data_IF_742592266326
#
_entry.id   IF_742592266326
#
_cell.length_a   1.000
_cell.length_b   1.000
_cell.length_c   1.000
_cell.angle_alpha   90.00
_cell.angle_beta   90.00
_cell.angle_gamma   90.00
#
_symmetry.space_group_name_H-M   'P 1'
#
loop_
_entity.id
_entity.type
_entity.pdbx_description
1 polymer ?
#
# COMPACT_ATOMS: atom_id res chain seq x y z
N UNK A 1 -12.00 -18.74 -6.76
CA UNK A 1 -11.46 -18.10 -6.72
C UNK A 1 -10.23 -17.95 -6.36
N UNK A 2 -9.44 -17.26 -7.32
CA UNK A 2 -7.69 -16.80 -7.29
C UNK A 2 -7.19 -16.64 -6.10
N UNK A 3 -5.99 -16.73 -6.18
CA UNK A 3 -5.26 -16.62 -4.88
C UNK A 3 -3.73 -15.33 -5.35
N UNK A 4 -3.99 -14.51 -4.54
CA UNK A 4 -3.06 -13.08 -4.35
C UNK A 4 -1.74 -13.44 -3.01
N UNK A 5 -0.89 -13.19 -4.07
CA UNK A 5 0.46 -12.82 -2.87
C UNK A 5 0.48 -11.35 -2.87
N UNK A 6 0.75 -10.52 -1.88
CA UNK A 6 1.12 -9.74 -1.55
C UNK A 6 2.92 -9.34 -0.87
N UNK A 7 3.79 -8.52 -1.54
CA UNK A 7 4.65 -7.99 -1.22
C UNK A 7 4.78 -6.71 -0.88
N UNK A 8 5.60 -6.01 0.18
CA UNK A 8 5.75 -4.57 0.45
C UNK A 8 7.78 -4.83 -0.08
N UNK A 9 7.77 -3.84 -1.15
CA UNK A 9 9.18 -3.55 -1.36
C UNK A 9 9.56 -2.15 -1.00
N UNK A 10 10.99 -1.90 -0.70
CA UNK A 10 11.51 -0.70 -0.07
C UNK A 10 12.87 -0.84 0.68
N UNK A 11 13.66 -0.02 0.84
CA UNK A 11 14.91 -0.37 1.86
C UNK A 11 15.01 0.79 2.56
N UNK A 12 15.24 0.91 3.98
CA UNK A 12 14.70 -0.35 4.62
C UNK A 12 13.50 -0.96 4.84
N UNK A 13 12.88 -2.19 4.97
CA UNK A 13 11.86 -2.72 5.25
C UNK A 13 11.15 -4.01 6.28
N UNK A 14 12.36 -4.48 6.81
CA UNK A 14 12.25 -5.46 7.32
C UNK A 14 11.78 -4.84 8.41
N UNK A 15 11.28 -4.04 9.07
CA UNK A 15 10.92 -3.59 10.24
C UNK A 15 9.26 -3.13 9.81
N UNK A 16 8.20 -3.17 8.82
CA UNK A 16 7.30 -3.12 8.58
C UNK A 16 6.39 -3.54 9.19
N UNK A 17 5.00 -3.04 9.25
CA UNK A 17 3.88 -3.78 9.67
C UNK A 17 3.12 -3.75 8.84
N UNK A 18 3.18 -3.22 7.32
CA UNK A 18 2.45 -3.68 6.30
C UNK A 18 2.04 -5.31 5.87
N UNK A 19 3.04 -6.21 6.26
CA UNK A 19 2.10 -7.46 5.87
C UNK A 19 1.04 -7.92 7.00
N UNK A 20 1.25 -7.15 8.40
CA UNK A 20 0.17 -7.25 9.50
C UNK A 20 -0.67 -6.72 8.92
N UNK A 21 -1.11 -5.21 8.52
CA UNK A 21 -2.33 -4.59 8.09
C UNK A 21 -3.03 -5.16 6.68
N UNK A 22 -2.15 -5.49 5.98
CA UNK A 22 -2.72 -6.69 4.67
C UNK A 22 -3.25 -7.61 5.02
N UNK A 23 -3.13 -8.36 5.75
CA UNK A 23 -3.43 -9.96 6.09
C UNK A 23 -4.99 -9.60 7.11
N UNK A 24 -4.69 -8.57 7.99
CA UNK A 24 -5.98 -8.00 8.91
C UNK A 24 -6.89 -7.36 7.58
N UNK A 25 -6.73 -6.61 7.10
CA UNK A 25 -7.65 -5.66 5.89
C UNK A 25 -8.01 -7.14 5.00
N UNK A 26 -7.68 -8.19 4.96
CA UNK A 26 -8.35 -8.89 3.62
C UNK A 26 -8.42 -10.20 4.66
N UNK A 27 -8.18 -10.25 5.76
CA UNK A 27 -9.38 -11.50 7.04
C UNK A 27 -11.05 -10.53 7.01
N UNK A 28 -10.76 -9.35 7.39
CA UNK A 28 -11.86 -8.03 7.46
C UNK A 28 -13.13 -8.53 6.03
N UNK A 29 -12.31 -8.00 5.20
CA UNK A 29 -12.93 -8.24 3.87
C UNK A 29 -13.52 -9.52 3.33
N UNK A 30 -12.84 -10.55 4.04
CA UNK A 30 -13.57 -11.95 3.53
C UNK A 30 -14.43 -12.78 4.02
N UNK A 31 -14.96 -11.76 5.56
CA UNK A 31 -15.92 -11.81 5.72
C UNK A 31 -16.98 -10.80 6.26
N UNK A 32 -17.10 -10.17 5.44
CA UNK A 32 -17.76 -8.56 5.09
C UNK A 32 -18.53 -9.10 3.82
N UNK A 33 -20.13 -9.19 4.45
CA UNK A 33 -21.27 -9.72 2.78
C UNK A 33 -21.22 -9.17 1.98
N UNK A 34 -21.34 -9.39 0.55
CA UNK A 34 -20.91 -9.20 -0.75
C UNK A 34 -19.78 -8.31 -0.98
N UNK A 35 -18.54 -9.23 -0.35
CA UNK A 35 -17.21 -8.58 -0.96
C UNK A 35 -16.88 -9.84 -1.64
N UNK A 36 -16.45 -9.95 -2.35
CA UNK A 36 -15.40 -10.57 -3.44
C UNK A 36 -14.29 -10.25 -3.83
N UNK A 37 -13.08 -10.85 -3.27
CA UNK A 37 -11.80 -11.01 -3.33
C UNK A 37 -10.99 -11.89 -3.63
N UNK A 38 -9.68 -12.42 -3.58
CA UNK A 38 -8.90 -13.41 -4.05
C UNK A 38 -9.22 -14.15 -2.47
N UNK A 39 -8.22 -15.13 -2.40
CA UNK A 39 -7.26 -15.98 -1.09
C UNK A 39 -6.44 -15.21 -1.14
N UNK A 40 -6.23 -14.93 0.21
CA UNK A 40 -4.17 -14.67 0.21
C UNK A 40 -3.57 -15.92 0.65
N UNK A 41 -2.72 -15.81 -0.28
CA UNK A 41 -1.53 -16.67 -0.18
C UNK A 41 -0.14 -16.68 0.73
N UNK A 42 -0.04 -15.56 0.76
CA UNK A 42 1.13 -14.87 1.57
C UNK A 42 1.36 -13.55 1.71
N UNK A 43 2.22 -12.90 2.25
CA UNK A 43 2.87 -12.10 2.68
C UNK A 43 3.92 -12.06 2.54
N UNK A 44 4.99 -10.80 2.15
CA UNK A 44 6.53 -10.95 2.20
C UNK A 44 6.99 -9.48 2.45
N UNK A 45 8.34 -9.24 2.63
CA UNK A 45 9.20 -8.06 2.69
C UNK A 45 10.16 -8.45 1.57
N UNK A 46 10.29 -7.34 1.05
CA UNK A 46 11.50 -7.26 -0.15
C UNK A 46 12.48 -6.34 0.12
N UNK A 47 13.45 -6.66 1.01
CA UNK A 47 14.77 -5.45 0.77
C UNK A 47 15.04 -5.22 -0.34
N UNK A 48 15.00 -4.10 -0.80
CA UNK A 48 15.45 -3.35 -2.28
C UNK A 48 15.54 -1.69 -2.40
N UNK A 49 16.15 -1.27 -2.88
CA UNK A 49 16.55 -0.19 -3.77
C UNK A 49 16.04 0.18 -4.98
N UNK A 50 16.26 -1.18 -5.67
CA UNK A 50 15.13 -1.22 -7.06
C UNK A 50 14.10 -1.31 -7.08
N UNK A 51 13.53 -0.96 -7.77
CA UNK A 51 11.92 -1.32 -7.99
C UNK A 51 12.12 -2.39 -9.04
N UNK A 52 12.91 -2.82 -10.08
CA UNK A 52 13.05 -4.28 -11.15
C UNK A 52 12.99 -5.07 -10.25
N UNK A 53 13.62 -5.44 -8.99
CA UNK A 53 14.28 -6.47 -7.91
C UNK A 53 12.69 -6.74 -7.65
N UNK A 54 11.95 -5.78 -7.31
CA UNK A 54 10.50 -5.82 -6.71
C UNK A 54 9.16 -6.77 -7.93
N UNK A 55 9.65 -5.98 -8.98
CA UNK A 55 8.83 -6.83 -9.99
C UNK A 55 9.50 -7.94 -10.48
N UNK A 56 10.39 -8.14 -10.32
CA UNK A 56 11.31 -9.77 -10.24
C UNK A 56 10.78 -10.44 -9.48
N UNK A 57 10.21 -10.21 -8.48
CA UNK A 57 9.69 -11.06 -7.19
C UNK A 57 8.16 -11.24 -7.28
N UNK A 58 7.62 -10.51 -8.42
CA UNK A 58 6.19 -10.77 -8.60
C UNK A 58 6.06 -11.66 -9.59
N UNK A 59 6.90 -11.61 -10.65
CA UNK A 59 6.91 -12.40 -11.40
C UNK A 59 7.71 -14.18 -11.28
N UNK A 60 8.99 -13.89 -10.22
CA UNK A 60 8.77 -15.49 -9.32
C UNK A 60 8.70 -16.26 -8.83
N UNK A 61 7.81 -15.32 -7.52
CA UNK A 61 6.76 -15.58 -6.59
C UNK A 61 7.94 -15.92 -5.56
N UNK A 62 9.01 -15.97 -5.14
CA UNK A 62 9.53 -16.44 -4.07
C UNK A 62 10.82 -15.57 -4.30
N UNK A 63 11.82 -15.61 -2.53
CA UNK A 63 13.02 -14.47 -2.86
C UNK A 63 13.94 -15.83 -2.48
N UNK A 64 15.69 -15.56 -3.29
CA UNK A 64 16.66 -16.36 -3.01
C UNK A 64 16.42 -16.12 -1.85
N UNK A 65 16.55 -15.64 -1.03
CA UNK A 65 17.19 -15.57 0.46
C UNK A 65 16.22 -14.56 1.05
N UNK A 66 15.64 -14.88 1.20
CA UNK A 66 14.09 -14.07 2.35
C UNK A 66 14.73 -13.73 3.92
N UNK A 67 14.57 -12.34 4.39
CA UNK A 67 15.44 -11.60 4.93
C UNK A 67 13.82 -12.06 6.19
N UNK A 68 14.75 -11.97 7.53
CA UNK A 68 14.14 -12.20 8.57
C UNK A 68 13.33 -10.95 8.74
N UNK A 69 11.75 -10.95 9.20
CA UNK A 69 11.27 -10.12 9.46
C UNK A 69 11.29 -9.70 11.09
N UNK A 70 11.62 -8.17 11.61
CA UNK A 70 11.89 -7.80 12.60
C UNK A 70 11.09 -8.33 13.52
N UNK A 71 10.00 -8.22 13.70
CA UNK A 71 9.20 -8.25 14.39
C UNK A 71 8.89 -9.64 15.43
N UNK A 72 9.44 -10.61 14.62
CA UNK A 72 9.50 -12.13 14.85
C UNK A 72 10.49 -13.07 14.92
N UNK A 73 11.94 -12.12 14.25
CA UNK A 73 13.05 -12.55 14.10
C UNK A 73 13.15 -13.72 13.10
N UNK A 74 12.36 -14.13 11.98
CA UNK A 74 11.69 -15.23 11.13
C UNK A 74 11.29 -14.45 9.94
N UNK A 75 11.36 -15.13 8.83
CA UNK A 75 11.27 -14.90 7.50
C UNK A 75 9.93 -14.88 7.06
N UNK A 76 9.21 -14.17 6.61
CA UNK A 76 7.73 -14.26 6.36
C UNK A 76 7.21 -15.43 5.18
N UNK A 77 6.47 -16.29 5.53
CA UNK A 77 6.40 -17.59 4.29
C UNK A 77 6.94 -18.95 5.08
N UNK A 78 7.48 -18.88 6.58
CA UNK A 78 8.19 -20.05 7.07
C UNK A 78 7.23 -19.80 8.54
N UNK A 79 7.25 -21.51 9.11
CA UNK A 79 5.86 -21.49 10.07
C UNK A 79 5.98 -20.77 11.08
N UNK A 80 7.37 -19.85 11.67
CA UNK A 80 6.86 -19.45 13.03
C UNK A 80 6.34 -18.12 12.77
N UNK A 81 7.04 -17.64 11.32
CA UNK A 81 6.56 -16.15 11.00
C UNK A 81 4.84 -16.15 10.67
N UNK A 82 4.42 -17.39 10.26
CA UNK A 82 3.33 -17.11 9.54
C UNK A 82 2.36 -17.64 10.89
N UNK A 83 2.57 -18.56 11.91
CA UNK A 83 2.48 -19.12 13.07
C UNK A 83 1.65 -17.53 13.52
N UNK A 84 2.80 -17.17 14.34
CA UNK A 84 2.34 -15.54 14.66
C UNK A 84 1.72 -14.40 14.00
N UNK A 85 1.38 -13.91 12.81
CA UNK A 85 0.73 -13.59 12.12
C UNK A 85 -0.46 -13.76 12.48
N UNK A 86 -0.90 -14.97 12.11
CA UNK A 86 -1.99 -15.55 12.35
C UNK A 86 -2.47 -15.20 13.23
N UNK A 87 -1.66 -15.34 15.08
CA UNK A 87 -2.10 -15.09 16.11
C UNK A 87 -2.62 -13.47 15.87
N UNK A 88 -1.72 -12.78 15.58
CA UNK A 88 -2.44 -11.55 15.36
C UNK A 88 -3.41 -10.89 14.62
N UNK A 89 -3.59 -11.71 13.67
CA UNK A 89 -4.59 -11.52 12.48
C UNK A 89 -5.72 -11.69 13.70
N UNK A 90 -5.45 -13.20 14.00
CA UNK A 90 -7.04 -13.62 14.97
C UNK A 90 -6.95 -12.87 16.19
N UNK A 91 -6.40 -12.57 16.74
CA UNK A 91 -6.43 -11.46 18.02
C UNK A 91 -7.47 -9.92 17.74
N UNK A 92 -6.80 -9.29 16.06
CA UNK A 92 -6.86 -7.87 16.04
C UNK A 92 -8.72 -8.67 15.50
N UNK A 93 -9.03 -9.35 14.74
CA UNK A 93 -10.33 -10.03 14.56
C UNK A 93 -11.51 -9.76 15.70
N UNK A 94 -11.13 -10.20 16.82
CA UNK A 94 -11.89 -9.95 18.07
C UNK A 94 -12.58 -8.44 18.34
N UNK A 95 -11.21 -7.72 18.02
CA UNK A 95 -12.07 -5.96 18.10
C UNK A 95 -12.97 -5.73 16.77
N UNK A 96 -13.97 -5.25 17.43
CA UNK A 96 -15.64 -4.86 16.00
C UNK A 96 -15.41 -3.62 16.75
N UNK A 97 -15.20 -3.12 17.22
CA UNK A 97 -15.07 -1.13 17.45
C UNK A 97 -13.57 -1.00 17.32
N UNK A 98 -13.64 0.32 17.00
CA UNK A 98 -12.05 1.18 16.64
C UNK A 98 -12.00 1.75 17.92
N UNK A 99 -10.91 2.36 17.98
CA UNK A 99 -10.77 3.07 19.06
C UNK A 99 -11.18 4.38 19.35
N UNK A 100 -12.01 4.98 20.14
CA UNK A 100 -13.16 6.22 20.29
C UNK A 100 -12.44 7.71 20.09
N UNK A 101 -10.73 7.86 19.97
CA UNK A 101 -10.72 8.69 19.78
C UNK A 101 -9.79 8.96 18.06
N UNK A 102 -10.38 7.73 17.85
CA UNK A 102 -10.30 7.94 16.35
C UNK A 102 -11.06 8.13 15.62
N UNK A 103 -11.74 9.25 14.71
CA UNK A 103 -12.94 9.56 13.70
C UNK A 103 -12.96 8.36 12.54
N UNK A 104 -14.44 8.03 12.48
CA UNK A 104 -15.18 7.53 11.43
C UNK A 104 -14.66 8.57 10.55
N UNK A 105 -14.61 7.68 8.89
CA UNK A 105 -13.99 8.38 7.40
C UNK A 105 -15.15 8.16 7.17
N UNK A 106 -15.90 8.30 5.91
CA UNK A 106 -16.47 8.46 5.38
C UNK A 106 -15.98 7.17 3.95
N UNK A 107 -16.16 6.19 3.45
CA UNK A 107 -15.57 5.46 2.60
C UNK A 107 -15.67 6.32 1.34
N UNK A 108 -14.53 6.78 0.56
CA UNK A 108 -14.86 7.42 -1.10
C UNK A 108 -15.81 6.43 -1.65
N UNK A 109 -16.71 7.07 -2.46
CA UNK A 109 -17.20 6.41 -3.91
C UNK A 109 -16.35 6.53 -4.53
N UNK A 110 -16.07 4.51 -5.22
CA UNK A 110 -15.13 4.75 -6.36
C UNK A 110 -16.11 4.46 -7.32
N UNK A 111 -15.85 4.67 -8.41
CA UNK A 111 -16.59 4.18 -10.03
C UNK A 111 -15.15 2.51 -9.77
N UNK A 112 -15.92 1.63 -9.57
CA UNK A 112 -15.44 0.25 -9.78
C UNK A 112 -15.75 -0.03 -11.28
N UNK A 113 -14.57 -0.70 -11.95
CA UNK A 113 -14.75 -1.48 -13.33
C UNK A 113 -15.05 -2.94 -12.37
N UNK A 114 -15.73 -3.56 -12.92
CA UNK A 114 -15.84 -5.25 -12.84
C UNK A 114 -14.51 -5.71 -13.34
N UNK A 115 -13.56 -6.35 -12.79
CA UNK A 115 -12.09 -7.18 -13.31
C UNK A 115 -12.33 -8.18 -12.87
N UNK A 116 -11.84 -9.33 -13.70
CA UNK A 116 -11.80 -10.60 -13.71
C UNK A 116 -10.38 -10.66 -13.00
N UNK A 117 -10.66 -11.85 -11.90
CA UNK A 117 -9.76 -12.15 -10.59
C UNK A 117 -8.76 -13.25 -11.62
N UNK A 118 -7.03 -13.56 -11.71
CA UNK A 118 -6.39 -14.34 -12.21
C UNK A 118 -6.41 -15.22 -10.84
N UNK A 119 -5.94 -16.22 -11.63
CA UNK A 119 -5.51 -17.74 -10.50
C UNK A 119 -4.58 -17.66 -9.78
N UNK A 120 -3.91 -16.78 -10.03
CA UNK A 120 -2.74 -16.34 -9.38
C UNK A 120 -2.31 -15.00 -9.42
N UNK A 121 -2.58 -13.67 -8.87
CA UNK A 121 -2.81 -12.46 -8.59
C UNK A 121 -1.23 -12.34 -8.08
N UNK A 122 -1.04 -10.94 -8.45
CA UNK A 122 0.14 -10.50 -7.30
C UNK A 122 0.09 -8.58 -7.13
N UNK A 123 -0.07 -8.63 -5.34
CA UNK A 123 -0.20 -6.77 -5.28
C UNK A 123 0.95 -6.28 -4.62
N UNK A 124 1.56 -5.48 -5.00
CA UNK A 124 2.86 -4.88 -4.29
C UNK A 124 2.05 -3.83 -3.73
N UNK A 125 3.18 -2.95 -3.10
CA UNK A 125 3.17 -1.81 -1.88
C UNK A 125 4.56 -1.52 -2.27
N UNK A 126 4.73 0.06 -2.88
CA UNK A 126 6.33 0.11 -2.99
C UNK A 126 6.57 1.24 -1.84
N UNK A 127 7.50 0.84 -1.07
CA UNK A 127 7.72 2.27 0.01
C UNK A 127 8.88 3.10 -0.67
N UNK A 128 9.47 4.30 0.70
CA UNK A 128 11.13 4.66 -0.32
C UNK A 128 12.06 3.48 -0.60
N UNK A 129 13.05 3.15 -1.36
CA UNK A 129 12.95 4.40 -1.82
C UNK A 129 12.53 3.69 -3.04
N UNK A 130 11.57 3.41 -3.93
CA UNK A 130 11.22 3.03 -4.62
C UNK A 130 10.00 3.75 -5.45
N UNK A 131 9.05 4.28 -4.67
CA UNK A 131 7.96 5.20 -5.42
C UNK A 131 8.16 5.75 -6.60
N UNK A 132 9.34 6.29 -7.35
CA UNK A 132 9.69 7.40 -8.25
C UNK A 132 10.33 6.83 -9.11
N UNK A 133 10.66 5.45 -9.18
CA UNK A 133 11.66 4.48 -10.15
C UNK A 133 10.91 3.64 -11.43
N UNK A 134 9.85 3.87 -10.69
CA UNK A 134 8.83 3.05 -12.01
C UNK A 134 8.58 3.92 -13.18
N UNK A 135 8.82 3.45 -14.62
CA UNK A 135 8.41 4.03 -15.75
C UNK A 135 7.09 3.63 -16.47
N UNK A 136 6.51 4.41 -17.01
CA UNK A 136 5.03 4.70 -17.29
C UNK A 136 5.13 3.48 -18.53
N UNK A 137 6.07 3.15 -19.57
CA UNK A 137 5.89 2.22 -20.20
C UNK A 137 5.41 0.95 -19.70
N UNK A 138 6.16 0.53 -18.26
CA UNK A 138 5.97 -0.94 -17.85
C UNK A 138 4.82 -1.04 -17.60
N UNK A 139 3.68 -0.43 -16.87
CA UNK A 139 2.80 -0.59 -16.27
C UNK A 139 1.53 0.16 -17.12
N UNK A 140 0.09 0.00 -16.54
CA UNK A 140 -0.85 0.44 -16.99
C UNK A 140 -1.61 1.45 -15.65
N UNK A 141 -1.61 2.55 -15.59
CA UNK A 141 -1.80 3.73 -14.35
C UNK A 141 -3.48 3.63 -14.45
N UNK A 142 -3.88 4.11 -13.05
CA UNK A 142 -5.46 3.90 -12.67
C UNK A 142 -5.98 5.63 -12.26
N UNK A 143 -4.43 6.50 -11.80
CA UNK A 143 -4.61 7.73 -11.55
C UNK A 143 -3.46 8.27 -11.94
N UNK A 144 -2.61 9.29 -11.37
CA UNK A 144 -2.13 9.97 -11.61
C UNK A 144 -1.13 9.98 -11.33
N UNK A 145 -0.76 8.41 -10.77
CA UNK A 145 0.30 8.06 -9.90
C UNK A 145 2.32 8.64 -10.78
N UNK A 146 2.11 8.14 -12.26
CA UNK A 146 3.06 8.30 -12.82
C UNK A 146 3.54 9.90 -13.15
N UNK A 147 2.81 10.67 -13.52
CA UNK A 147 2.67 12.39 -13.14
C UNK A 147 3.45 12.79 -12.25
N UNK A 148 2.78 12.63 -10.68
CA UNK A 148 3.64 12.73 -9.30
C UNK A 148 4.57 11.72 -9.49
N UNK A 149 4.82 11.34 -10.24
CA UNK A 149 6.18 10.13 -9.49
C UNK A 149 6.07 9.87 -8.42
N UNK A 150 4.81 8.84 -8.20
CA UNK A 150 4.68 8.30 -7.23
C UNK A 150 3.58 7.07 -6.84
N UNK A 151 4.06 6.05 -7.54
CA UNK A 151 3.28 4.62 -7.39
C UNK A 151 3.76 4.15 -5.92
N UNK A 152 2.69 3.94 -5.31
CA UNK A 152 2.53 3.06 -3.82
C UNK A 152 2.55 1.45 -4.36
N UNK A 153 1.03 1.42 -5.05
CA UNK A 153 0.84 0.58 -5.09
C UNK A 153 0.41 -0.40 -6.44
N UNK A 154 0.87 -1.64 -6.70
CA UNK A 154 0.94 -2.22 -7.74
C UNK A 154 -0.03 -3.79 -7.79
N UNK A 155 -0.60 -3.83 -9.02
CA UNK A 155 -1.31 -5.00 -9.20
C UNK A 155 -1.21 -5.73 -10.52
N UNK A 156 -0.44 -7.03 -10.41
CA UNK A 156 -0.27 -8.01 -11.57
C UNK A 156 -1.75 -8.56 -11.78
N UNK A 157 -2.64 -8.53 -12.88
CA UNK A 157 -3.63 -9.80 -13.05
C UNK A 157 -3.43 -10.30 -13.71
N UNK A 158 -2.59 -10.93 -14.26
CA UNK A 158 -1.97 -12.31 -14.81
C UNK A 158 -2.02 -11.89 -16.49
N UNK A 159 -2.02 -11.12 -16.86
CA UNK A 159 -2.05 -10.10 -18.18
C UNK A 159 -0.71 -8.80 -18.15
N UNK A 160 -1.29 -8.09 -17.19
CA UNK A 160 -0.62 -6.73 -17.09
C UNK A 160 -0.12 -6.27 -15.59
N UNK A 161 0.67 -5.41 -15.43
CA UNK A 161 0.83 -4.68 -13.96
C UNK A 161 -0.23 -3.56 -14.37
N UNK A 162 -0.65 -3.06 -13.13
CA UNK A 162 -1.22 -1.45 -12.83
C UNK A 162 -1.19 -1.19 -11.91
N UNK A 163 -0.75 0.41 -12.07
CA UNK A 163 -0.59 1.29 -10.46
C UNK A 163 -1.57 2.34 -10.31
N UNK A 164 -0.96 2.54 -9.26
CA UNK A 164 -1.83 3.70 -8.40
C UNK A 164 -1.04 4.12 -7.16
N UNK A 165 -2.29 5.22 -6.88
CA UNK A 165 -0.89 6.05 -5.51
C UNK A 165 -2.21 5.87 -4.55
N UNK A 166 -2.13 5.75 -3.84
CA UNK A 166 -3.07 5.46 -2.66
C UNK A 166 -2.39 6.00 -1.44
N UNK A 167 -1.67 6.79 -1.08
CA UNK A 167 -1.05 7.79 -0.13
C UNK A 167 -1.57 9.11 0.48
N UNK A 168 -1.82 9.87 -0.90
CA UNK A 168 -2.51 11.38 -0.96
C UNK A 168 -3.94 11.24 -0.78
N UNK A 169 -4.56 10.13 -1.27
CA UNK A 169 -6.21 10.08 -0.66
C UNK A 169 -6.41 9.52 0.14
N UNK A 170 -5.04 8.95 0.78
CA UNK A 170 -5.76 7.99 2.50
C UNK A 170 -5.23 9.27 3.37
N UNK A 171 -4.33 10.07 3.52
CA UNK A 171 -3.94 10.95 4.03
C UNK A 171 -5.16 12.42 3.93
N UNK A 172 -5.80 12.44 2.86
CA UNK A 172 -7.26 13.54 2.71
C UNK A 172 -8.61 12.73 3.65
N UNK A 173 -8.11 11.75 3.60
CA UNK A 173 -9.12 10.83 4.07
C UNK A 173 -9.42 10.61 5.41
N UNK A 174 -7.94 10.66 5.91
CA UNK A 174 -7.96 10.90 7.71
C UNK A 174 -8.21 12.59 7.66
N UNK A 175 -7.32 13.42 7.33
CA UNK A 175 -7.52 14.82 7.49
C UNK A 175 -8.75 14.94 7.69
N UNK A 176 -9.88 15.03 6.77
CA UNK A 176 -11.32 14.90 6.76
C UNK A 176 -12.51 14.69 8.04
N UNK A 177 -11.37 13.68 7.99
CA UNK A 177 -12.36 12.60 9.27
C UNK A 177 -12.02 13.34 10.58
N UNK A 178 -10.63 14.19 10.70
CA UNK A 178 -10.12 14.79 11.52
C UNK A 178 -10.81 16.18 11.91
N UNK A 179 -11.59 16.69 10.93
CA UNK A 179 -12.60 17.97 10.92
C UNK A 179 -11.45 19.19 10.08
N UNK A 180 -10.09 18.68 9.41
CA UNK A 180 -9.24 19.65 8.97
C UNK A 180 -10.46 20.53 7.34
N UNK A 181 -10.32 21.23 6.89
CA UNK A 181 -10.86 21.76 5.42
C UNK A 181 -9.60 21.29 4.87
N UNK A 182 -9.98 20.45 3.75
CA UNK A 182 -9.27 20.63 2.33
C UNK A 182 -8.89 21.64 1.58
N UNK A 183 -9.80 23.15 1.91
CA UNK A 183 -9.46 24.14 1.29
C UNK A 183 -8.23 24.99 2.01
N UNK A 184 -8.31 24.51 3.08
CA UNK A 184 -6.66 25.15 3.67
C UNK A 184 -5.26 25.21 3.21
N UNK A 185 -4.51 25.87 3.93
CA UNK A 185 -3.20 25.71 3.69
C UNK A 185 -2.56 24.24 4.06
N UNK A 186 -1.62 23.26 3.73
CA UNK A 186 -0.97 22.34 4.22
C UNK A 186 0.64 22.30 4.29
N UNK A 187 1.21 22.44 5.50
CA UNK A 187 2.64 22.83 5.18
C UNK A 187 2.93 21.08 5.21
N UNK A 188 4.38 20.83 4.44
CA UNK A 188 4.56 19.97 4.31
C UNK A 188 6.25 20.17 4.13
N UNK A 189 7.08 19.03 4.68
CA UNK A 189 8.79 18.88 4.99
C UNK A 189 8.44 17.06 4.31
N UNK A 190 9.72 17.70 3.30
CA UNK A 190 9.76 16.76 2.10
C UNK A 190 9.62 16.82 0.98
N UNK A 191 10.34 16.08 0.26
CA UNK A 191 9.70 15.96 -1.53
C UNK A 191 9.83 15.10 -2.08
N UNK A 192 9.90 13.58 -1.41
CA UNK A 192 9.69 12.27 -1.46
C UNK A 192 8.28 12.21 -2.28
N UNK A 193 8.34 10.79 -2.63
CA UNK A 193 7.16 9.90 -3.47
C UNK A 193 5.78 10.32 -2.32
N UNK A 194 5.96 10.28 -1.11
CA UNK A 194 4.34 10.47 -0.52
C UNK A 194 4.15 12.01 -0.36
N UNK A 195 5.55 12.40 -0.05
CA UNK A 195 5.12 14.03 -0.05
C UNK A 195 4.15 14.63 -1.47
N UNK A 196 4.79 13.91 -2.48
CA UNK A 196 4.37 14.50 -3.88
C UNK A 196 2.53 13.97 -3.68
N UNK A 197 2.47 12.99 -3.53
CA UNK A 197 1.49 12.32 -3.76
C UNK A 197 0.58 13.03 -2.60
N UNK A 198 0.69 12.90 -1.65
CA UNK A 198 0.11 14.07 -0.21
C UNK A 198 -0.24 15.54 -0.79
N UNK A 199 0.43 16.40 -1.75
CA UNK A 199 0.64 17.52 -1.95
C UNK A 199 -0.57 17.61 -3.38
N UNK A 200 -0.31 16.48 -4.45
CA UNK A 200 -1.34 16.65 -5.17
C UNK A 200 -2.40 16.14 -5.01
N UNK A 201 -3.10 15.64 -3.95
CA UNK A 201 -4.06 15.21 -3.52
C UNK A 201 -5.43 16.53 -2.48
N UNK A 202 -4.01 16.66 -1.78
CA UNK A 202 -4.30 18.25 -1.13
C UNK A 202 -4.70 19.41 -1.98
N UNK A 203 -3.81 19.63 -3.01
CA UNK A 203 -4.25 20.43 -4.19
C UNK A 203 -5.70 20.38 -4.80
N UNK A 204 -5.59 18.97 -5.32
CA UNK A 204 -7.08 18.67 -6.26
C UNK A 204 -7.90 18.30 -5.23
N UNK A 205 -8.80 18.65 -3.98
CA UNK A 205 -9.19 19.32 -3.30
C UNK A 205 -9.59 20.81 -2.66
N UNK A 206 -8.49 21.72 -3.51
CA UNK A 206 -8.64 23.20 -3.71
C UNK A 206 -7.86 23.49 -2.42
N UNK A 207 -7.18 22.84 -2.05
CA UNK A 207 -6.20 23.10 -1.23
C UNK A 207 -4.87 24.22 -1.69
N UNK A 208 -3.88 24.77 -0.43
CA UNK A 208 -2.50 25.28 -1.18
C UNK A 208 -1.56 24.41 -0.33
N UNK A 209 -0.76 24.57 -0.77
CA UNK A 209 0.85 23.66 -0.35
C UNK A 209 1.80 24.68 0.12
N UNK A 210 2.78 24.28 1.01
CA UNK A 210 3.45 25.04 1.54
C UNK A 210 4.64 24.38 2.18
N UNK A 211 5.45 24.26 1.35
CA UNK A 211 7.16 23.26 1.54
C UNK A 211 7.16 24.22 3.21
N UNK A 212 8.01 23.67 4.10
CA UNK A 212 8.48 23.74 5.35
C UNK A 212 9.75 23.61 5.25
N UNK A 213 10.39 22.47 4.48
CA UNK A 213 11.62 22.00 4.71
C UNK A 213 11.72 20.42 3.89
N UNK A 214 12.81 20.01 4.44
CA UNK A 214 13.49 19.06 3.97
C UNK A 214 14.41 18.65 2.77
N UNK A 215 15.14 17.27 2.56
CA UNK A 215 16.05 17.30 1.95
C UNK A 215 15.62 17.40 0.28
N UNK A 216 14.78 17.21 -0.03
CA UNK A 216 14.24 17.76 -1.65
C UNK A 216 12.92 18.08 -1.58
N UNK A 217 13.20 18.91 -2.91
CA UNK A 217 12.12 20.21 -3.04
C UNK A 217 10.68 19.19 -3.73
N UNK A 218 9.75 19.65 -3.42
CA UNK A 218 8.49 19.76 -4.03
C UNK A 218 7.80 20.32 -5.52
N UNK A 219 8.57 19.41 -6.46
CA UNK A 219 8.24 20.11 -7.26
C UNK A 219 7.11 19.17 -8.39
#
# INVERSE_FOLDING_TARGET
MGKVRHGVAGYPIEHSLSPVLTAIVHAHLSRTENVELPGLKGVVVIPTDGVENALAWGYAGSLPSPPDWDLVGSPLGKFRANTLLERAVNVSMEHVEGDNRLPNAPLPKTDSSSHRFADDEVWLSLTAPLKHQLSAAAVKCIDNAMDIRSVNTLRWDGISWWAASSDGPGMSMVAQAFGYDSNSVLGITGGGGTARSVAASWSRNGGRIKQSGGNRLLD
#
